data_IF_662713925962
#
_entry.id   IF_662713925962
#
_cell.length_a   1.000
_cell.length_b   1.000
_cell.length_c   1.000
_cell.angle_alpha   90.00
_cell.angle_beta   90.00
_cell.angle_gamma   90.00
#
_symmetry.space_group_name_H-M   'P 1'
#
loop_
_entity.id
_entity.type
_entity.pdbx_description
1 polymer ?
#
# COMPACT_ATOMS: atom_id res chain seq x y z
N UNK A 1 -3.20 17.43 45.28
CA UNK A 1 -4.44 16.81 45.00
C UNK A 1 -3.48 15.58 44.36
N UNK A 2 -2.33 15.14 43.74
CA UNK A 2 -1.97 14.14 43.29
C UNK A 2 -0.84 13.23 44.60
N UNK A 3 -1.25 13.93 45.61
CA UNK A 3 -0.12 13.04 46.94
C UNK A 3 -0.89 12.40 47.45
N UNK A 4 -1.91 12.69 47.62
CA UNK A 4 -3.28 12.10 48.26
C UNK A 4 -3.99 10.77 47.55
N UNK A 5 -3.82 10.79 46.52
CA UNK A 5 -4.63 9.41 45.81
C UNK A 5 -3.19 8.48 45.65
N UNK A 6 -2.31 9.07 45.78
CA UNK A 6 -1.20 7.77 45.91
C UNK A 6 -0.83 7.30 47.20
N UNK A 7 -1.10 7.90 48.12
CA UNK A 7 -1.60 7.51 49.46
C UNK A 7 -2.29 6.81 49.80
N UNK A 8 -3.52 6.84 49.25
CA UNK A 8 -4.89 6.15 49.60
C UNK A 8 -4.50 5.07 48.73
N UNK A 9 -3.82 4.38 47.77
CA UNK A 9 -3.61 3.47 46.38
C UNK A 9 -2.85 2.73 47.26
N UNK A 10 -1.39 3.01 48.16
CA UNK A 10 -0.69 2.90 49.26
C UNK A 10 -1.32 1.82 50.32
N UNK A 11 -1.99 2.55 50.90
CA UNK A 11 -3.02 2.16 51.96
C UNK A 11 -4.14 0.87 51.49
N UNK A 12 -4.55 0.82 50.32
CA UNK A 12 -5.17 -0.16 50.09
C UNK A 12 -4.26 -1.64 50.07
N UNK A 13 -3.04 -1.36 49.28
CA UNK A 13 -2.41 -2.26 49.21
C UNK A 13 -1.78 -3.27 50.18
N UNK A 14 -1.78 -1.71 51.58
CA UNK A 14 -1.09 -2.47 52.90
C UNK A 14 -2.43 -3.71 53.54
N UNK A 15 -3.93 -3.18 53.38
CA UNK A 15 -5.00 -3.93 54.03
C UNK A 15 -4.88 -4.82 52.69
N UNK A 16 -5.19 -4.90 51.84
CA UNK A 16 -5.07 -6.71 51.26
C UNK A 16 -3.95 -7.49 51.48
N UNK A 17 -2.90 -7.17 52.07
CA UNK A 17 -1.33 -7.87 52.59
C UNK A 17 -1.82 -8.21 53.98
N UNK A 18 -2.27 -7.71 54.50
CA UNK A 18 -2.93 -7.79 55.93
C UNK A 18 -4.50 -9.05 56.45
N UNK A 19 -5.25 -8.51 55.26
CA UNK A 19 -6.13 -9.84 55.07
C UNK A 19 -5.93 -11.12 54.67
N UNK A 20 -4.67 -11.21 53.75
CA UNK A 20 -4.49 -12.34 53.00
C UNK A 20 -3.52 -12.90 54.61
N UNK A 21 -3.19 -12.14 55.25
CA UNK A 21 -2.09 -12.72 56.75
C UNK A 21 -3.18 -13.55 57.60
N UNK A 22 -4.40 -12.42 57.81
CA UNK A 22 -4.85 -13.38 58.53
C UNK A 22 -5.82 -14.82 58.00
N UNK A 23 -5.97 -15.27 56.91
CA UNK A 23 -6.64 -15.97 55.87
C UNK A 23 -5.72 -17.59 56.17
N UNK A 24 -4.48 -16.96 56.26
CA UNK A 24 -3.21 -18.40 55.90
C UNK A 24 -3.51 -18.64 57.48
N UNK A 25 -3.72 -18.02 58.84
CA UNK A 25 -3.65 -18.78 60.20
C UNK A 25 -5.19 -19.46 60.32
N UNK A 26 -5.89 -19.85 59.41
CA UNK A 26 -6.78 -20.81 59.95
C UNK A 26 -7.38 -21.83 58.63
N UNK A 27 -6.26 -22.10 58.03
CA UNK A 27 -6.43 -23.17 57.05
C UNK A 27 -5.43 -23.92 57.08
N UNK A 28 -6.16 -25.53 57.86
CA UNK A 28 -5.19 -26.82 57.91
C UNK A 28 -4.52 -27.37 56.66
N UNK A 29 -2.86 -27.48 57.23
CA UNK A 29 -1.80 -27.66 56.18
C UNK A 29 -2.32 -28.35 55.20
N UNK A 30 -3.37 -29.61 55.08
CA UNK A 30 -3.75 -30.13 53.67
C UNK A 30 -4.64 -29.03 52.81
N UNK A 31 -5.19 -28.24 53.36
CA UNK A 31 -5.54 -27.38 52.74
C UNK A 31 -5.26 -26.08 51.91
N UNK A 32 -4.13 -25.80 52.87
CA UNK A 32 -2.89 -24.76 52.64
C UNK A 32 -1.76 -25.21 50.88
N UNK A 33 -1.13 -26.75 51.17
CA UNK A 33 -1.11 -28.16 49.88
C UNK A 33 -1.53 -27.50 48.83
N UNK A 34 -3.15 -27.72 48.79
CA UNK A 34 -4.03 -27.71 47.92
C UNK A 34 -4.37 -26.74 47.08
N UNK A 35 -4.55 -25.92 47.90
CA UNK A 35 -4.37 -24.36 47.55
C UNK A 35 -3.20 -23.53 46.70
N UNK A 36 -2.11 -24.21 47.24
CA UNK A 36 -0.72 -23.87 46.86
C UNK A 36 -0.44 -24.40 45.30
N UNK A 37 -1.11 -25.86 45.25
CA UNK A 37 -0.82 -26.62 43.95
C UNK A 37 -2.11 -25.83 43.00
N UNK A 38 -2.63 -25.63 42.99
CA UNK A 38 -3.71 -24.98 42.61
C UNK A 38 -3.55 -23.37 42.03
N UNK A 39 -3.05 -22.77 43.08
CA UNK A 39 -2.16 -21.56 42.81
C UNK A 39 -1.46 -21.42 42.03
N UNK A 40 -0.13 -22.82 41.99
CA UNK A 40 0.84 -22.92 40.90
C UNK A 40 0.57 -23.25 39.71
N UNK A 41 -0.90 -24.40 39.50
CA UNK A 41 -1.40 -24.50 38.58
C UNK A 41 -2.18 -23.57 37.64
N UNK A 42 -2.71 -22.74 38.40
CA UNK A 42 -3.16 -21.70 37.50
C UNK A 42 -2.36 -20.81 37.17
N UNK A 43 -0.91 -20.37 37.94
CA UNK A 43 0.27 -19.94 37.40
C UNK A 43 0.86 -20.16 36.16
N UNK A 44 0.77 -21.42 36.07
CA UNK A 44 1.68 -22.23 35.17
C UNK A 44 0.79 -22.18 33.97
N UNK A 45 -0.32 -22.32 33.92
CA UNK A 45 -1.66 -21.87 32.79
C UNK A 45 -1.39 -20.28 31.79
N UNK A 46 -1.32 -19.15 33.09
CA UNK A 46 -1.22 -17.96 32.94
C UNK A 46 0.37 -17.78 32.23
N UNK A 47 0.90 -18.64 32.26
CA UNK A 47 2.43 -18.61 31.37
C UNK A 47 2.22 -18.98 29.88
N UNK A 48 1.44 -19.51 29.43
CA UNK A 48 1.19 -19.72 27.96
C UNK A 48 1.46 -18.82 27.27
N UNK A 49 2.63 -18.32 26.61
CA UNK A 49 2.31 -17.43 25.80
C UNK A 49 1.01 -17.06 24.72
N UNK A 50 0.12 -16.00 25.05
CA UNK A 50 -0.51 -15.85 24.62
C UNK A 50 0.11 -15.30 22.67
N UNK A 51 -0.06 -16.34 21.96
CA UNK A 51 0.20 -16.13 20.50
C UNK A 51 -0.73 -15.16 20.14
N UNK A 52 -0.30 -13.71 20.06
CA UNK A 52 -0.83 -12.57 19.42
C UNK A 52 -0.94 -13.64 17.78
N UNK A 53 -1.86 -13.12 17.76
CA UNK A 53 -2.73 -13.65 16.36
C UNK A 53 -1.50 -13.31 15.08
N UNK A 54 -1.44 -14.71 14.42
CA UNK A 54 -0.97 -14.39 12.77
C UNK A 54 -0.34 -12.92 11.81
N UNK A 55 0.14 -12.55 12.75
CA UNK A 55 1.09 -11.15 11.95
C UNK A 55 2.33 -11.76 10.56
N UNK A 56 2.60 -11.62 9.67
CA UNK A 56 2.95 -11.76 8.92
C UNK A 56 4.52 -11.50 9.54
N UNK A 57 5.46 -12.11 9.82
CA UNK A 57 6.99 -12.43 10.29
C UNK A 57 7.08 -11.31 9.34
N UNK A 58 7.05 -11.26 7.98
CA UNK A 58 7.65 -10.37 6.63
C UNK A 58 6.82 -10.44 5.57
N UNK A 59 6.61 -9.60 5.01
CA UNK A 59 6.23 -9.44 3.60
C UNK A 59 7.10 -9.83 2.32
N UNK A 60 8.43 -9.73 2.68
CA UNK A 60 9.36 -10.22 1.55
C UNK A 60 9.21 -10.99 0.62
N UNK A 61 8.97 -12.12 0.57
CA UNK A 61 8.46 -13.67 -0.30
C UNK A 61 7.76 -13.18 -1.28
N UNK A 62 6.57 -12.76 -0.56
CA UNK A 62 5.32 -12.27 -1.31
C UNK A 62 5.63 -10.77 -2.21
N UNK A 63 6.48 -10.09 -1.65
CA UNK A 63 7.01 -8.69 -2.73
C UNK A 63 8.10 -9.49 -3.86
N UNK A 64 8.78 -10.56 -3.33
CA UNK A 64 9.62 -11.27 -4.66
C UNK A 64 9.14 -11.63 -5.67
N UNK A 65 7.75 -12.30 -5.21
CA UNK A 65 7.03 -12.91 -6.21
C UNK A 65 6.08 -12.41 -6.89
N UNK A 66 5.45 -11.03 -6.47
CA UNK A 66 4.86 -9.83 -7.34
C UNK A 66 5.61 -9.26 -8.12
N UNK A 67 6.44 -8.70 -7.42
CA UNK A 67 7.31 -7.38 -8.31
C UNK A 67 7.13 -7.50 -9.38
N UNK A 68 7.79 -9.15 -10.02
CA UNK A 68 8.42 -8.59 -11.44
C UNK A 68 7.27 -8.87 -12.48
N UNK A 69 6.06 -8.76 -11.88
CA UNK A 69 4.41 -8.50 -12.66
C UNK A 69 3.85 -7.18 -12.54
N UNK A 70 5.13 -6.03 -11.70
CA UNK A 70 4.54 -4.68 -11.78
C UNK A 70 5.75 -4.60 -12.58
N UNK A 71 5.30 -3.22 -13.36
CA UNK A 71 6.09 -2.30 -14.41
C UNK A 71 5.87 -1.08 -14.19
N UNK A 72 7.02 -0.42 -14.49
CA UNK A 72 6.89 1.16 -14.71
C UNK A 72 6.62 1.46 -16.54
N UNK A 73 5.64 1.93 -16.51
CA UNK A 73 4.91 2.88 -17.76
C UNK A 73 5.69 4.31 -18.42
N UNK A 74 5.90 4.53 -19.45
CA UNK A 74 7.08 5.99 -19.87
C UNK A 74 5.85 5.89 -21.28
N UNK A 75 5.44 6.59 -21.32
CA UNK A 75 4.31 7.35 -22.06
C UNK A 75 5.17 8.75 -22.86
N UNK A 76 4.85 8.86 -23.98
CA UNK A 76 5.38 9.94 -24.98
C UNK A 76 4.12 11.04 -25.76
N UNK A 77 4.30 11.83 -25.43
CA UNK A 77 3.25 12.76 -26.65
C UNK A 77 3.68 13.59 -27.47
N UNK A 78 3.42 13.39 -28.74
CA UNK A 78 4.09 14.41 -29.56
C UNK A 78 3.02 15.64 -29.21
N UNK A 79 3.43 17.07 -29.07
CA UNK A 79 2.75 17.89 -28.94
C UNK A 79 2.84 19.03 -29.84
N UNK A 80 1.92 19.61 -30.70
CA UNK A 80 1.57 20.01 -31.89
C UNK A 80 2.00 21.69 -31.59
N UNK A 81 3.05 22.47 -32.55
CA UNK A 81 3.64 23.46 -31.53
C UNK A 81 2.68 24.98 -31.81
N UNK A 82 1.15 24.56 -31.87
CA UNK A 82 0.34 25.82 -31.96
C UNK A 82 -0.69 25.76 -30.52
N UNK A 83 -0.78 24.95 -29.98
CA UNK A 83 -1.48 24.93 -28.43
C UNK A 83 -0.67 25.91 -27.19
N UNK A 84 -0.88 26.18 -26.77
CA UNK A 84 0.17 27.29 -25.55
C UNK A 84 -0.30 26.35 -24.92
N UNK A 85 0.14 25.12 -24.41
CA UNK A 85 0.08 24.22 -23.26
C UNK A 85 -0.21 24.89 -21.95
N UNK A 86 -1.53 24.67 -21.81
CA UNK A 86 -2.50 24.87 -20.63
C UNK A 86 -2.31 23.62 -19.61
N UNK A 87 -1.55 23.25 -18.95
CA UNK A 87 -1.60 22.13 -18.68
C UNK A 87 -2.74 22.05 -18.14
N UNK A 88 -3.96 20.72 -18.70
CA UNK A 88 -5.07 20.65 -17.88
C UNK A 88 -4.60 19.75 -16.34
N UNK A 89 -4.06 20.77 -15.56
CA UNK A 89 -3.95 20.21 -14.06
C UNK A 89 -4.87 21.04 -13.78
N UNK A 90 -5.94 20.61 -12.70
CA UNK A 90 -6.82 21.63 -11.87
C UNK A 90 -5.83 22.60 -11.35
N UNK A 91 -6.09 23.98 -11.33
CA UNK A 91 -5.74 25.07 -10.39
C UNK A 91 -5.25 24.68 -9.11
N UNK A 92 -4.30 24.21 -8.17
CA UNK A 92 -4.42 23.70 -7.04
C UNK A 92 -3.64 23.03 -7.36
N UNK A 93 -3.82 21.94 -7.70
CA UNK A 93 -2.80 20.22 -7.94
C UNK A 93 -1.46 20.40 -7.25
N UNK A 94 -1.35 19.86 -6.81
CA UNK A 94 0.29 18.94 -6.15
C UNK A 94 1.54 19.54 -7.17
N UNK A 95 0.93 18.66 -8.28
CA UNK A 95 1.63 18.48 -9.24
C UNK A 95 1.74 19.52 -9.99
N UNK A 96 0.99 21.04 -9.91
CA UNK A 96 1.29 22.18 -10.52
C UNK A 96 2.91 23.22 -10.65
N UNK A 97 3.10 23.35 -9.69
CA UNK A 97 4.15 23.52 -8.85
C UNK A 97 5.30 22.58 -9.45
N UNK A 98 5.14 21.10 -9.33
CA UNK A 98 6.50 19.97 -10.17
C UNK A 98 6.68 20.12 -11.56
N UNK A 99 5.28 20.53 -12.79
CA UNK A 99 5.28 20.37 -13.81
C UNK A 99 6.20 21.75 -13.87
N UNK A 100 5.67 23.02 -13.19
CA UNK A 100 6.59 24.55 -13.87
C UNK A 100 7.86 24.57 -13.99
N UNK A 101 8.51 23.48 -12.30
CA UNK A 101 9.49 24.01 -12.09
C UNK A 101 10.70 22.99 -13.30
N UNK A 102 9.99 21.60 -13.89
CA UNK A 102 10.19 20.82 -14.61
C UNK A 102 10.68 21.86 -16.02
N UNK A 103 9.58 22.61 -16.38
CA UNK A 103 9.59 23.20 -17.59
C UNK A 103 10.05 24.53 -17.97
N UNK A 104 10.75 25.30 -16.11
CA UNK A 104 11.91 26.26 -16.45
C UNK A 104 12.91 25.99 -16.21
N UNK A 105 13.29 24.90 -15.54
CA UNK A 105 14.66 24.68 -15.75
C UNK A 105 15.48 24.27 -16.71
N UNK A 106 15.25 24.93 -17.91
CA UNK A 106 15.71 24.61 -19.82
C UNK A 106 16.25 25.49 -19.87
N UNK A 107 17.78 25.75 -19.47
CA UNK A 107 18.22 26.84 -20.33
C UNK A 107 18.29 27.38 -21.64
N UNK A 108 17.94 27.96 -22.12
CA UNK A 108 17.58 28.54 -24.19
C UNK A 108 19.19 28.33 -24.67
N UNK A 109 18.71 27.16 -25.25
CA UNK A 109 19.44 27.16 -26.71
C UNK A 109 18.72 27.28 -27.88
N UNK A 110 19.22 28.18 -28.84
CA UNK A 110 18.74 28.60 -30.54
C UNK A 110 18.80 27.68 -31.24
N UNK A 111 18.24 26.70 -31.24
CA UNK A 111 18.25 25.10 -32.21
C UNK A 111 16.92 25.03 -32.75
N UNK A 112 16.68 24.55 -34.27
CA UNK A 112 15.77 24.25 -35.09
C UNK A 112 14.48 23.58 -34.48
N UNK A 113 13.56 24.51 -34.14
CA UNK A 113 12.02 23.27 -34.27
C UNK A 113 11.85 22.12 -33.78
N UNK A 114 12.51 21.61 -32.53
CA UNK A 114 12.03 20.14 -32.16
C UNK A 114 10.85 19.87 -31.56
N UNK A 115 9.73 19.44 -32.18
CA UNK A 115 8.44 18.86 -31.44
C UNK A 115 8.92 18.38 -29.73
N UNK A 116 8.28 19.29 -29.02
CA UNK A 116 8.15 19.36 -27.97
C UNK A 116 7.78 17.46 -27.33
N UNK A 117 8.36 17.00 -27.05
CA UNK A 117 7.71 16.06 -26.51
C UNK A 117 7.59 15.66 -24.82
N UNK A 118 5.91 15.85 -24.58
CA UNK A 118 5.47 15.16 -23.03
C UNK A 118 6.18 14.05 -22.64
N UNK A 119 6.58 13.84 -21.49
CA UNK A 119 6.51 12.10 -21.37
C UNK A 119 5.76 12.26 -20.13
N UNK A 120 4.79 11.41 -19.64
CA UNK A 120 4.63 11.08 -18.29
C UNK A 120 4.28 9.42 -17.83
N UNK A 121 4.86 9.56 -16.46
CA UNK A 121 4.89 8.31 -15.82
C UNK A 121 4.23 7.48 -14.94
N UNK A 122 4.03 6.37 -15.17
CA UNK A 122 2.95 5.53 -14.26
C UNK A 122 3.02 4.07 -13.76
N UNK A 123 2.44 3.54 -13.29
CA UNK A 123 2.59 1.84 -12.90
C UNK A 123 1.61 1.31 -13.51
N UNK A 124 1.61 0.10 -13.77
CA UNK A 124 0.84 -0.80 -14.35
C UNK A 124 1.16 -2.58 -13.25
N UNK A 125 0.76 -3.38 -14.08
CA UNK A 125 0.47 -4.89 -13.78
C UNK A 125 0.02 -5.39 -14.95
N UNK A 126 1.17 -6.88 -15.36
CA UNK A 126 1.01 -7.92 -16.31
C UNK A 126 0.11 -8.79 -15.33
N UNK A 127 -1.11 -9.09 -16.28
CA UNK A 127 -2.37 -10.07 -15.68
C UNK A 127 -2.35 -11.50 -17.02
N UNK A 128 -1.51 -11.72 -17.58
CA UNK A 128 -1.34 -13.13 -18.38
C UNK A 128 0.29 -13.34 -18.45
N UNK A 129 0.66 -14.33 -18.58
CA UNK A 129 2.06 -14.93 -19.52
C UNK A 129 2.08 -14.42 -20.77
N UNK A 130 1.13 -14.03 -21.53
CA UNK A 130 1.26 -13.61 -23.29
C UNK A 130 1.70 -12.27 -23.31
N UNK A 131 1.14 -11.46 -22.13
CA UNK A 131 1.75 -10.12 -21.92
C UNK A 131 0.42 -8.90 -22.01
N UNK A 132 -0.86 -9.77 -21.54
CA UNK A 132 -1.81 -8.36 -21.04
C UNK A 132 -1.84 -7.55 -19.48
N UNK A 133 -1.73 -6.39 -20.18
CA UNK A 133 -1.29 -5.69 -18.97
C UNK A 133 -2.22 -4.34 -18.49
N UNK A 134 -2.74 -4.21 -17.07
CA UNK A 134 -3.25 -3.34 -16.68
C UNK A 134 -2.48 -2.46 -16.11
N UNK A 135 -3.21 -0.82 -16.37
CA UNK A 135 -2.67 0.54 -16.05
C UNK A 135 -4.23 1.89 -15.88
N UNK A 136 -3.83 2.66 -15.67
CA UNK A 136 -4.98 3.83 -15.27
C UNK A 136 -5.55 4.41 -16.76
N UNK A 137 -6.13 4.59 -16.74
CA UNK A 137 -6.58 5.40 -18.66
C UNK A 137 -5.96 6.89 -18.38
N UNK A 138 -5.81 7.58 -17.34
CA UNK A 138 -5.12 9.23 -17.46
C UNK A 138 -3.25 8.81 -17.92
N UNK A 139 -2.85 7.60 -17.26
CA UNK A 139 -1.40 7.26 -17.80
C UNK A 139 -1.01 7.43 -19.16
N UNK A 140 -2.28 7.00 -20.12
CA UNK A 140 -1.96 6.59 -21.60
C UNK A 140 -2.76 7.79 -21.85
N UNK A 141 -3.46 8.54 -21.38
CA UNK A 141 -3.91 9.47 -22.00
C UNK A 141 -3.44 10.65 -22.87
N UNK A 142 -3.79 10.43 -24.89
CA UNK A 142 -3.27 10.81 -25.32
C UNK A 142 -1.41 10.68 -25.53
N UNK A 143 -1.15 9.48 -25.19
CA UNK A 143 0.28 8.79 -25.81
C UNK A 143 -0.11 8.73 -26.90
N UNK A 144 1.21 9.07 -27.78
CA UNK A 144 1.69 8.33 -29.11
C UNK A 144 2.31 6.99 -29.04
N UNK A 145 3.06 7.12 -27.82
CA UNK A 145 4.17 5.83 -27.78
C UNK A 145 3.80 5.70 -26.22
N UNK A 146 4.23 4.25 -25.89
CA UNK A 146 3.68 3.43 -24.64
C UNK A 146 4.70 2.64 -24.42
N UNK A 147 5.76 2.70 -23.63
CA UNK A 147 7.10 2.07 -23.25
C UNK A 147 6.90 1.61 -21.73
N UNK A 148 6.99 -0.04 -21.57
CA UNK A 148 6.83 -0.95 -20.27
C UNK A 148 8.21 -0.84 -20.39
N UNK A 149 8.53 -0.74 -18.59
CA UNK A 149 10.21 -0.89 -18.01
C UNK A 149 9.98 -2.19 -17.18
N UNK A 150 10.01 -3.58 -17.36
CA UNK A 150 10.21 -4.76 -16.16
C UNK A 150 11.04 -4.19 -15.01
N UNK A 151 10.83 -4.91 -14.20
CA UNK A 151 11.89 -4.91 -12.44
C UNK A 151 13.61 -5.08 -13.56
N UNK A 152 13.67 -6.05 -14.20
CA UNK A 152 15.16 -6.94 -15.14
C UNK A 152 15.12 -5.60 -15.83
N UNK A 153 14.86 -4.47 -16.16
CA UNK A 153 15.42 -3.68 -16.99
C UNK A 153 15.15 -3.97 -18.43
N UNK A 154 14.13 -4.58 -18.92
CA UNK A 154 13.59 -4.83 -20.14
C UNK A 154 12.67 -4.40 -20.45
N UNK A 155 12.33 -3.40 -21.35
CA UNK A 155 11.75 -2.21 -22.02
C UNK A 155 11.12 -3.18 -23.66
N UNK A 156 9.58 -3.21 -23.41
CA UNK A 156 8.85 -3.33 -24.11
C UNK A 156 7.79 -1.91 -24.83
N UNK A 157 7.46 -2.31 -25.84
CA UNK A 157 6.24 -1.29 -26.55
C UNK A 157 5.01 -1.97 -26.64
N UNK A 158 4.33 -1.27 -25.87
CA UNK A 158 2.48 -1.87 -25.79
C UNK A 158 1.64 -1.06 -26.48
N UNK A 159 0.78 -2.00 -26.67
CA UNK A 159 -0.47 -1.63 -27.68
C UNK A 159 -1.67 -1.62 -27.01
N UNK A 160 -2.45 -0.31 -27.11
CA UNK A 160 -3.92 -0.47 -26.09
C UNK A 160 -4.66 -1.07 -26.91
N UNK A 161 -5.34 -2.12 -26.12
CA UNK A 161 -6.69 -2.95 -26.33
C UNK A 161 -7.89 -1.91 -25.96
N UNK A 162 -7.72 -1.57 -25.24
CA UNK A 162 -9.19 -0.99 -24.81
C UNK A 162 -8.96 -0.32 -23.13
N UNK A 163 -9.89 0.86 -23.39
CA UNK A 163 -9.63 2.04 -22.22
C UNK A 163 -11.55 2.44 -21.43
N UNK A 164 -11.47 2.77 -20.53
CA UNK A 164 -12.67 3.12 -19.57
C UNK A 164 -11.99 3.77 -19.22
N UNK A 165 -12.33 5.26 -19.63
CA UNK A 165 -12.09 6.98 -18.96
C UNK A 165 -13.21 6.66 -17.47
N UNK A 166 -14.04 6.62 -17.22
CA UNK A 166 -14.96 6.23 -16.43
C UNK A 166 -14.88 5.91 -15.09
N UNK A 167 -13.72 4.24 -15.19
CA UNK A 167 -13.44 3.56 -14.41
C UNK A 167 -11.76 3.87 -13.91
N UNK A 168 -11.29 4.69 -14.91
CA UNK A 168 -10.20 5.11 -15.32
C UNK A 168 -8.86 3.96 -15.19
N UNK A 169 -9.84 2.99 -16.03
CA UNK A 169 -9.02 1.83 -16.55
C UNK A 169 -8.36 1.62 -17.60
N UNK A 170 -7.26 1.25 -18.14
CA UNK A 170 -6.62 1.24 -19.81
C UNK A 170 -6.59 -0.54 -19.28
N UNK A 171 -6.20 -1.46 -20.84
CA UNK A 171 -6.04 -2.69 -21.15
C UNK A 171 -4.87 -2.34 -22.25
N UNK A 172 -3.59 -2.68 -21.58
CA UNK A 172 -2.39 -2.81 -23.10
C UNK A 172 -2.11 -4.53 -23.19
N UNK A 173 -1.61 -4.51 -24.75
CA UNK A 173 -0.62 -5.76 -25.01
C UNK A 173 0.97 -5.42 -25.13
N UNK A 174 1.87 -6.32 -24.77
CA UNK A 174 2.55 -6.24 -24.86
C UNK A 174 3.48 -6.97 -25.77
N UNK A 175 4.52 -7.46 -26.49
CA UNK A 175 4.67 -8.23 -27.27
C UNK A 175 6.33 -9.04 -26.35
N UNK A 176 6.22 -10.18 -25.87
CA UNK A 176 7.42 -11.15 -25.51
C UNK A 176 8.12 -11.99 -26.28
N UNK A 177 9.09 -12.35 -26.45
CA UNK A 177 9.92 -13.81 -27.17
C UNK A 177 9.63 -14.76 -25.59
N UNK A 178 9.90 -14.59 -24.43
CA UNK A 178 9.60 -15.12 -23.25
C UNK A 178 8.14 -15.29 -22.86
N UNK A 179 7.79 -15.76 -22.01
CA UNK A 179 6.47 -15.60 -21.08
C UNK A 179 7.00 -15.08 -19.68
N UNK A 180 5.94 -13.71 -19.82
CA UNK A 180 5.95 -13.07 -18.84
C UNK A 180 5.75 -13.48 -17.46
N UNK A 181 5.87 -12.44 -16.43
CA UNK A 181 5.86 -12.61 -14.74
C UNK A 181 4.22 -12.05 -14.77
N UNK A 182 3.24 -12.84 -13.99
CA UNK A 182 2.30 -11.99 -14.06
C UNK A 182 1.57 -12.51 -12.79
N UNK A 183 0.10 -11.65 -12.28
CA UNK A 183 -0.51 -11.80 -11.20
C UNK A 183 -2.02 -12.10 -11.60
N UNK A 184 -2.65 -12.53 -10.18
CA UNK A 184 -4.02 -12.87 -10.70
C UNK A 184 -4.85 -12.08 -10.04
N UNK A 185 -6.18 -12.00 -10.81
CA UNK A 185 -6.94 -10.98 -9.49
C UNK A 185 -7.53 -11.99 -8.98
N UNK A 186 -7.71 -11.29 -7.41
CA UNK A 186 -8.43 -11.77 -6.26
C UNK A 186 -9.54 -11.36 -6.38
N UNK A 187 -10.72 -11.79 -5.32
CA UNK A 187 -11.76 -11.58 -5.18
C UNK A 187 -11.81 -10.27 -4.14
N UNK A 188 -12.39 -9.10 -4.55
CA UNK A 188 -11.92 -7.60 -3.70
C UNK A 188 -13.75 -8.09 -2.43
N UNK A 189 -14.40 -9.07 -2.90
CA UNK A 189 -15.60 -9.38 -2.01
C UNK A 189 -15.31 -9.87 -0.82
N UNK A 190 -14.18 -10.58 -0.87
CA UNK A 190 -13.81 -11.74 0.55
C UNK A 190 -12.64 -10.97 1.14
N UNK A 191 -12.34 -9.82 1.00
CA UNK A 191 -11.90 -9.12 1.71
C UNK A 191 -12.33 -7.79 2.58
N UNK A 192 -11.22 -7.78 4.21
CA UNK A 192 -12.04 -7.56 5.23
C UNK A 192 -11.37 -6.31 5.92
N UNK A 193 -12.05 -5.78 5.77
CA UNK A 193 -11.65 -4.24 7.44
C UNK A 193 -10.65 -4.80 7.99
N UNK A 194 -9.18 -4.10 8.63
CA UNK A 194 -8.27 -4.92 8.91
C UNK A 194 -7.49 -6.03 8.51
N UNK A 195 -7.68 -6.59 7.49
CA UNK A 195 -7.15 -7.55 6.48
C UNK A 195 -5.72 -6.50 6.40
N UNK A 196 -4.22 -7.18 5.74
CA UNK A 196 -3.05 -6.51 5.66
C UNK A 196 -3.15 -6.32 4.13
N UNK A 197 -2.86 -5.39 3.00
CA UNK A 197 -2.94 -5.03 1.68
C UNK A 197 -1.40 -4.63 1.44
N UNK A 198 -1.01 -4.58 0.18
CA UNK A 198 0.42 -4.18 -0.05
C UNK A 198 0.49 -3.23 -0.95
N UNK A 199 0.77 -2.15 -1.09
CA UNK A 199 0.83 -1.29 -2.16
C UNK A 199 2.40 -1.39 -2.69
N UNK A 200 2.20 -1.98 -4.04
CA UNK A 200 3.48 -1.99 -4.72
C UNK A 200 3.85 -1.11 -6.26
N UNK A 201 4.64 -0.44 -6.71
CA UNK A 201 4.22 0.42 -7.61
C UNK A 201 5.84 1.07 -7.90
N UNK A 202 6.01 1.44 -9.09
CA UNK A 202 7.07 2.33 -9.33
C UNK A 202 6.82 4.18 -9.54
N UNK A 203 6.18 4.59 -8.48
CA UNK A 203 6.14 5.77 -9.16
C UNK A 203 7.40 6.31 -9.21
N UNK A 204 7.65 7.27 -10.29
CA UNK A 204 8.42 8.47 -10.82
C UNK A 204 9.70 7.47 -11.31
N UNK A 205 9.59 6.57 -12.05
CA UNK A 205 10.71 5.78 -12.27
C UNK A 205 11.66 5.63 -11.43
N UNK A 206 11.55 5.61 -10.20
CA UNK A 206 13.02 5.92 -9.36
C UNK A 206 13.16 5.04 -8.70
N UNK A 207 12.97 3.85 -9.25
CA UNK A 207 12.64 2.23 -8.59
C UNK A 207 11.41 1.97 -7.80
N UNK A 208 11.00 0.48 -7.22
CA UNK A 208 9.98 -0.14 -7.19
C UNK A 208 10.29 0.32 -5.63
N UNK A 209 8.82 0.55 -4.99
CA UNK A 209 9.15 0.71 -3.68
C UNK A 209 7.09 -0.04 -3.58
N UNK A 210 7.33 -0.54 -2.29
CA UNK A 210 6.28 -1.20 -1.74
C UNK A 210 6.26 -0.48 -0.16
N UNK A 211 4.73 -0.48 0.16
CA UNK A 211 4.07 0.00 0.89
C UNK A 211 3.04 -1.07 1.82
N UNK A 212 2.75 -1.26 3.50
CA UNK A 212 2.19 -2.13 3.64
C UNK A 212 1.89 -1.56 4.87
N UNK A 213 -0.37 -1.81 4.31
CA UNK A 213 -0.90 -1.07 5.65
C UNK A 213 -2.15 -2.41 5.43
N UNK A 214 -3.06 -1.71 6.07
CA UNK A 214 -4.41 -2.62 6.03
C UNK A 214 -5.75 -2.01 5.45
N UNK A 215 -6.71 -2.78 5.03
CA UNK A 215 -8.17 -2.43 4.44
C UNK A 215 -8.87 -1.21 5.55
N UNK A 216 -8.89 0.27 5.34
CA UNK A 216 -9.39 0.72 6.92
C UNK A 216 -11.08 0.80 6.87
N UNK A 217 -11.05 0.77 5.27
CA UNK A 217 -13.02 0.82 5.12
C UNK A 217 -12.81 0.22 3.48
N UNK A 218 -14.51 -0.11 3.43
CA UNK A 218 -14.72 -0.99 1.75
C UNK A 218 -16.00 -0.13 1.62
N UNK A 219 -16.80 0.24 0.05
CA UNK A 219 -17.37 0.78 -0.14
C UNK A 219 -17.63 2.03 0.15
N UNK A 220 -16.54 2.71 -0.37
CA UNK A 220 -16.08 4.26 -0.34
C UNK A 220 -16.95 4.95 -1.15
N UNK A 221 -17.92 5.66 -1.62
CA UNK A 221 -18.67 5.99 -2.27
C UNK A 221 -17.69 7.63 -2.71
N UNK A 222 -17.70 7.94 -3.39
CA UNK A 222 -17.01 9.17 -3.82
C UNK A 222 -18.06 10.04 -4.77
N UNK A 223 -18.94 10.07 -5.10
CA UNK A 223 -19.84 10.62 -5.84
C UNK A 223 -19.53 10.17 -7.34
N UNK A 224 -18.92 9.16 -7.99
CA UNK A 224 -18.59 8.87 -9.00
C UNK A 224 -19.87 7.42 -9.19
N UNK A 225 -20.06 7.72 -10.64
CA UNK A 225 -20.98 6.34 -11.05
C UNK A 225 -20.83 4.62 -10.80
N UNK A 226 -19.37 4.51 -10.73
CA UNK A 226 -19.09 3.31 -10.22
C UNK A 226 -18.13 3.09 -9.03
N UNK A 227 -18.59 3.63 -8.12
CA UNK A 227 -18.08 3.85 -6.91
C UNK A 227 -18.10 2.80 -5.55
N UNK A 228 -17.06 1.97 -5.93
CA UNK A 228 -16.95 1.03 -4.18
C UNK A 228 -15.67 0.48 -3.94
N UNK A 229 -14.96 1.66 -3.67
CA UNK A 229 -13.53 2.21 -3.58
C UNK A 229 -13.32 0.95 -2.47
N UNK A 230 -11.89 0.48 -2.26
CA UNK A 230 -11.60 -0.23 -1.02
C UNK A 230 -10.68 1.26 -0.25
N UNK A 231 -10.65 1.69 0.82
CA UNK A 231 -9.83 2.41 1.58
C UNK A 231 -8.98 1.45 2.19
N UNK A 232 -7.37 2.11 1.71
CA UNK A 232 -6.22 1.51 2.80
C UNK A 232 -5.49 2.84 3.27
N UNK A 233 -4.92 2.46 4.24
CA UNK A 233 -3.61 3.58 5.19
C UNK A 233 -2.26 2.98 4.45
N UNK A 234 -1.93 1.94 3.68
CA UNK A 234 -0.63 1.81 2.79
C UNK A 234 -0.14 2.73 2.42
N UNK A 235 0.62 3.44 2.80
CA UNK A 235 1.32 4.83 2.33
C UNK A 235 2.26 4.44 0.50
N UNK A 236 1.39 5.66 0.11
CA UNK A 236 2.04 6.06 -1.62
C UNK A 236 2.65 7.28 -1.40
N UNK A 237 4.42 7.02 -1.47
CA UNK A 237 4.89 7.60 -1.42
C UNK A 237 4.84 8.53 -2.95
N UNK A 238 4.98 10.06 -2.83
CA UNK A 238 4.91 10.94 -3.64
C UNK A 238 6.20 11.31 -4.29
#
# INVERSE_FOLDING_TARGET
YNYFIKWRNWMKKLVIFSNLFIVFKKVNFYNFCNNLFLFSFVLLISCFPVRGSNLPDSFADLVEQLSPAVVNITTTAIVPEREQFNPMVPRGSPFEDFFRDFMEKQPGDQQPKRQRRGTALGSGFIISSDGLLVTNNHVIENADEIKIEMLNGEILEAKVLGTDPKTDVALLKVESKNKLPFVEFGNSDDSRVGDWVLAIGNPLGQGFSVSAGIISARGRDLQGPYDDFIQTDAAINR
#
